data_IF_118983552939
#
_entry.id   IF_118983552939
#
_cell.length_a   1.000
_cell.length_b   1.000
_cell.length_c   1.000
_cell.angle_alpha   90.00
_cell.angle_beta   90.00
_cell.angle_gamma   90.00
#
_symmetry.space_group_name_H-M   'P 1'
#
loop_
_entity.id
_entity.type
_entity.pdbx_description
1 polymer ?
#
# COMPACT_ATOMS: atom_id res chain seq x y z
N UNK A 1 -11.07 4.99 -14.63
CA UNK A 1 -10.63 5.88 -13.36
C UNK A 1 -9.38 5.49 -13.31
N UNK A 2 -8.44 6.85 -13.20
CA UNK A 2 -6.98 7.17 -12.55
C UNK A 2 -7.38 7.32 -10.85
N UNK A 3 -6.02 6.54 -10.21
CA UNK A 3 -5.78 5.99 -8.81
C UNK A 3 -4.89 7.32 -8.35
N UNK A 4 -5.10 8.09 -7.72
CA UNK A 4 -4.00 8.69 -7.59
C UNK A 4 -3.50 8.33 -6.06
N UNK A 5 -2.10 8.78 -5.31
CA UNK A 5 -1.55 9.11 -4.01
C UNK A 5 -1.09 10.24 -3.38
N UNK A 6 -2.17 11.19 -2.87
CA UNK A 6 -1.72 12.16 -2.35
C UNK A 6 -0.76 11.90 -1.21
N UNK A 7 0.53 12.14 -0.92
CA UNK A 7 0.88 12.00 0.26
C UNK A 7 1.31 13.50 1.19
N UNK A 8 1.08 13.41 2.36
CA UNK A 8 1.85 14.23 2.91
C UNK A 8 2.65 14.07 3.86
N UNK A 9 4.12 14.37 3.74
CA UNK A 9 5.54 13.99 4.44
C UNK A 9 5.13 14.74 5.78
N UNK A 10 4.85 14.29 7.13
CA UNK A 10 5.03 14.96 8.08
C UNK A 10 6.38 14.86 8.59
N UNK A 11 7.01 15.67 7.88
CA UNK A 11 8.30 15.79 8.98
C UNK A 11 8.22 16.97 9.92
N UNK A 12 9.25 16.42 10.89
CA UNK A 12 8.80 17.51 11.66
C UNK A 12 9.78 18.98 11.96
N UNK A 13 10.20 18.52 10.79
CA UNK A 13 10.92 19.81 10.05
C UNK A 13 11.06 20.41 8.81
N UNK A 14 10.52 19.76 8.18
CA UNK A 14 10.20 20.47 7.07
C UNK A 14 8.25 20.82 6.67
N UNK A 15 8.47 21.91 5.67
CA UNK A 15 6.93 22.55 5.23
C UNK A 15 5.76 21.39 4.88
N UNK A 16 4.73 21.38 5.25
CA UNK A 16 4.21 20.43 4.43
C UNK A 16 3.76 20.11 3.02
N UNK A 17 4.66 19.78 2.52
CA UNK A 17 4.50 19.32 1.07
C UNK A 17 3.93 18.30 0.80
N UNK A 18 2.70 18.18 0.31
CA UNK A 18 1.84 17.61 -0.61
C UNK A 18 2.26 16.96 -1.91
N UNK A 19 2.56 15.54 -2.44
CA UNK A 19 2.42 15.75 -3.86
C UNK A 19 1.79 14.38 -4.51
N UNK A 20 1.05 14.84 -5.30
CA UNK A 20 0.38 13.76 -5.39
C UNK A 20 1.10 12.54 -6.98
N UNK A 21 0.84 11.53 -6.85
CA UNK A 21 1.56 10.40 -7.74
C UNK A 21 0.65 9.79 -8.14
N UNK A 22 0.49 9.33 -9.94
CA UNK A 22 -0.27 8.95 -10.49
C UNK A 22 0.01 7.69 -10.79
N UNK A 23 -1.20 6.65 -10.35
CA UNK A 23 -0.75 5.27 -9.80
C UNK A 23 -1.83 4.77 -11.50
N UNK A 24 -0.65 3.83 -11.81
CA UNK A 24 -1.12 3.10 -13.40
C UNK A 24 -1.98 1.93 -13.18
N UNK A 25 -2.94 1.95 -13.53
CA UNK A 25 -3.38 0.21 -13.87
C UNK A 25 -2.39 -1.13 -14.31
N UNK A 26 -2.55 -1.81 -13.62
CA UNK A 26 -1.45 -3.19 -13.53
C UNK A 26 -0.22 -3.07 -12.91
N UNK A 27 0.12 -2.08 -12.25
CA UNK A 27 0.64 -1.19 -11.86
C UNK A 27 1.18 -1.17 -10.25
N UNK A 28 2.58 -1.94 -9.77
CA UNK A 28 2.70 -2.30 -8.45
C UNK A 28 3.93 -1.12 -7.94
N UNK A 29 3.81 -0.60 -7.43
CA UNK A 29 4.62 0.83 -6.27
C UNK A 29 5.33 0.03 -5.02
N UNK A 30 6.17 0.20 -4.84
CA UNK A 30 6.98 0.02 -3.37
C UNK A 30 7.09 0.93 -2.59
N UNK A 31 6.98 1.19 -1.23
CA UNK A 31 6.83 2.07 -0.37
C UNK A 31 8.31 1.49 0.79
N UNK A 32 9.00 2.47 0.92
CA UNK A 32 9.56 2.50 2.29
C UNK A 32 11.12 3.27 1.89
N UNK A 33 12.03 3.13 3.01
CA UNK A 33 13.58 3.92 3.34
C UNK A 33 13.95 3.91 2.21
N UNK A 34 14.15 2.67 1.51
CA UNK A 34 15.40 2.58 0.13
C UNK A 34 14.95 3.59 -0.91
N UNK A 35 16.13 3.95 -1.31
CA UNK A 35 16.08 4.55 -2.49
C UNK A 35 15.53 4.18 -3.97
N UNK A 36 16.03 2.45 -3.74
CA UNK A 36 15.40 1.78 -5.16
C UNK A 36 13.84 1.41 -4.98
N UNK A 37 12.71 2.17 -3.75
CA UNK A 37 11.20 2.09 -3.94
C UNK A 37 10.80 3.39 -4.68
N UNK A 38 10.04 3.10 -5.24
CA UNK A 38 8.78 4.09 -5.93
C UNK A 38 8.56 5.03 -5.18
N UNK A 39 7.90 4.87 -4.06
CA UNK A 39 8.13 5.94 -2.87
C UNK A 39 8.79 6.10 -1.95
N UNK A 40 9.67 6.74 -2.12
CA UNK A 40 11.14 7.18 -0.33
C UNK A 40 10.69 7.50 0.41
N UNK A 41 10.44 6.53 1.62
CA UNK A 41 10.17 7.89 2.51
C UNK A 41 11.54 7.59 3.75
N UNK A 42 12.14 9.00 4.23
CA UNK A 42 13.48 9.78 4.70
C UNK A 42 12.75 9.68 6.17
N UNK A 43 12.82 7.96 6.67
CA UNK A 43 12.23 7.64 8.39
C UNK A 43 12.63 6.63 8.95
N UNK A 44 13.91 6.53 10.00
CA UNK A 44 14.49 5.59 10.52
C UNK A 44 13.65 4.01 10.95
N UNK A 45 12.38 4.48 11.04
CA UNK A 45 11.06 3.51 11.99
C UNK A 45 10.51 2.93 10.54
N UNK A 46 10.81 3.49 9.03
CA UNK A 46 10.41 2.18 8.01
C UNK A 46 11.15 1.75 7.21
N UNK A 47 10.72 0.38 6.98
CA UNK A 47 11.60 -0.68 6.76
C UNK A 47 12.35 -0.37 5.54
N UNK A 48 13.18 -0.86 4.97
CA UNK A 48 13.85 -0.89 3.43
C UNK A 48 12.72 -0.91 2.44
N UNK A 49 12.03 -1.96 2.39
CA UNK A 49 10.79 -2.26 1.82
C UNK A 49 9.73 -2.08 2.53
N UNK A 50 9.27 -0.99 2.60
CA UNK A 50 7.87 -1.67 3.75
C UNK A 50 6.71 -2.37 3.87
N UNK A 51 6.22 -1.78 2.63
CA UNK A 51 4.90 -2.37 2.15
C UNK A 51 4.80 -1.99 0.59
N UNK A 52 3.80 -2.43 -0.34
CA UNK A 52 3.20 -2.77 -1.62
C UNK A 52 2.30 -2.20 -2.08
N UNK A 53 1.91 -1.13 -2.77
CA UNK A 53 0.61 -0.91 -3.25
C UNK A 53 0.62 -1.72 -4.85
N UNK A 54 -0.88 -1.64 -4.69
CA UNK A 54 -1.07 -2.55 -6.50
C UNK A 54 -2.11 -2.22 -6.63
N UNK A 55 -2.26 -1.69 -7.92
CA UNK A 55 -3.22 -1.53 -8.83
C UNK A 55 -4.19 -2.47 -9.30
N UNK A 56 -5.18 -3.09 -9.50
CA UNK A 56 -5.99 -3.57 -10.45
C UNK A 56 -7.35 -3.06 -11.04
N UNK A 57 -7.28 -3.43 -12.34
CA UNK A 57 -8.70 -2.69 -12.84
C UNK A 57 -8.79 -3.59 -13.91
N UNK A 58 -8.91 -5.04 -13.64
CA UNK A 58 -9.30 -6.45 -14.16
C UNK A 58 -9.86 -7.01 -13.50
N UNK A 59 -9.37 -7.47 -12.81
CA UNK A 59 -10.71 -8.59 -11.65
C UNK A 59 -10.67 -8.18 -10.62
N UNK A 60 -11.92 -7.63 -9.71
CA UNK A 60 -11.90 -6.64 -8.46
C UNK A 60 -11.19 -5.75 -8.56
N UNK A 61 -11.84 -4.10 -9.30
CA UNK A 61 -11.11 -3.23 -9.72
C UNK A 61 -10.68 -2.06 -8.20
N UNK A 62 -9.68 -2.34 -8.20
CA UNK A 62 -9.24 -1.02 -6.83
C UNK A 62 -7.73 -0.99 -6.63
N UNK A 63 -7.23 -0.85 -5.43
CA UNK A 63 -6.56 -0.17 -4.94
C UNK A 63 -6.05 -1.35 -3.92
N UNK A 64 -4.59 -2.05 -3.75
CA UNK A 64 -4.54 -3.12 -2.86
C UNK A 64 -3.25 -2.55 -1.63
N UNK A 65 -3.31 -2.92 -0.49
CA UNK A 65 -2.31 -2.83 0.26
C UNK A 65 -1.60 -3.81 0.49
N UNK A 66 -0.44 -3.98 0.61
CA UNK A 66 0.25 -5.31 1.93
C UNK A 66 1.51 -4.75 2.24
N UNK A 67 1.90 -5.40 3.25
CA UNK A 67 2.81 -5.08 4.39
C UNK A 67 3.88 -6.06 3.50
N UNK A 68 5.25 -5.86 3.77
CA UNK A 68 6.37 -6.53 3.06
C UNK A 68 6.95 -7.26 4.36
N UNK A 69 6.79 -7.53 5.41
CA UNK A 69 7.17 -7.83 6.73
C UNK A 69 7.90 -7.32 7.03
N UNK A 70 7.52 -6.13 7.17
CA UNK A 70 8.02 -4.52 7.92
C UNK A 70 8.46 -4.51 9.58
N UNK A 71 9.35 -4.21 9.88
CA UNK A 71 9.48 -4.20 11.18
C UNK A 71 8.35 -3.96 12.21
N UNK A 72 7.61 -2.45 11.69
CA UNK A 72 6.68 -2.07 12.57
C UNK A 72 5.72 -1.93 12.06
N UNK A 73 5.03 -2.98 11.03
CA UNK A 73 3.97 -3.12 10.24
C UNK A 73 3.43 -1.64 9.72
N UNK A 74 2.36 -2.23 8.65
CA UNK A 74 1.69 -1.11 8.13
C UNK A 74 0.48 -1.17 8.67
N UNK A 75 -0.24 0.68 8.67
CA UNK A 75 -1.35 0.61 9.21
C UNK A 75 -2.80 1.13 8.24
N UNK A 76 -4.01 0.88 8.58
CA UNK A 76 -4.75 2.18 7.86
C UNK A 76 -5.67 2.78 8.72
N UNK A 77 -5.70 3.76 8.76
CA UNK A 77 -6.93 4.61 9.13
C UNK A 77 -8.53 4.94 8.69
N UNK A 78 -9.51 4.91 9.10
CA UNK A 78 -10.47 4.78 8.53
C UNK A 78 -11.87 5.57 9.30
N UNK A 79 -12.11 6.98 8.89
CA UNK A 79 -12.98 7.14 10.26
C UNK A 79 -12.34 6.62 11.20
N UNK A 80 -12.87 6.16 12.20
CA UNK A 80 -12.38 6.26 13.69
C UNK A 80 -11.77 4.67 14.00
N UNK A 81 -11.75 3.72 12.71
CA UNK A 81 -11.40 2.21 12.42
C UNK A 81 -9.36 2.44 12.12
N UNK A 82 -8.72 1.87 12.90
CA UNK A 82 -7.17 1.65 12.82
C UNK A 82 -6.73 0.21 12.76
N UNK A 83 -7.12 -0.46 11.54
CA UNK A 83 -6.22 -1.22 10.87
C UNK A 83 -5.27 -1.79 10.16
N UNK A 84 -4.90 -2.87 11.07
CA UNK A 84 -3.25 -3.51 10.86
C UNK A 84 -3.40 -4.45 9.64
N UNK A 85 -2.73 -4.34 8.39
CA UNK A 85 -2.57 -4.83 7.49
C UNK A 85 -1.23 -5.65 7.76
N UNK A 86 -1.72 -7.02 7.31
CA UNK A 86 -1.41 -7.97 7.24
C UNK A 86 0.27 -8.39 6.38
N UNK A 87 0.71 -9.36 6.62
CA UNK A 87 2.36 -9.53 5.70
C UNK A 87 1.70 -10.22 4.61
N UNK A 88 2.37 -9.46 3.67
CA UNK A 88 2.08 -10.40 2.01
C UNK A 88 3.28 -11.53 1.94
N UNK A 89 2.16 -12.62 2.37
CA UNK A 89 2.97 -14.23 2.59
C UNK A 89 3.40 -14.55 0.99
N UNK A 90 5.45 -13.61 1.39
CA UNK A 90 5.82 -13.74 0.06
C UNK A 90 6.66 -14.81 0.32
N UNK A 91 6.56 -16.27 0.87
CA UNK A 91 7.62 -16.95 0.92
C UNK A 91 6.88 -17.98 1.49
N UNK A 92 6.39 -19.15 0.23
CA UNK A 92 6.16 -20.38 0.65
C UNK A 92 7.35 -20.69 -0.62
N UNK A 93 8.47 -21.42 0.39
CA UNK A 93 9.62 -22.25 -0.31
C UNK A 93 8.55 -23.27 -0.78
N UNK A 94 9.21 -23.57 -2.13
CA UNK A 94 7.93 -24.42 -3.31
C UNK A 94 8.10 -25.81 -2.80
N UNK A 95 9.15 -25.90 -1.78
CA UNK A 95 8.90 -27.39 -0.96
C UNK A 95 7.93 -27.63 -0.27
N UNK A 96 6.93 -26.69 0.46
CA UNK A 96 6.36 -26.36 1.25
C UNK A 96 5.24 -26.59 0.87
N UNK A 97 4.77 -26.38 -0.36
CA UNK A 97 3.35 -26.63 -1.42
C UNK A 97 2.61 -27.84 -1.38
N UNK A 98 3.16 -28.88 -0.93
CA UNK A 98 2.83 -30.06 -1.00
C UNK A 98 1.47 -30.80 -0.03
N UNK A 99 1.45 -30.13 1.09
CA UNK A 99 0.93 -30.79 2.04
C UNK A 99 -0.33 -29.10 3.20
N UNK A 100 -0.49 -28.37 2.35
CA UNK A 100 -1.54 -27.57 2.78
C UNK A 100 -2.37 -27.67 1.37
N UNK A 101 -3.71 -27.64 2.39
CA UNK A 101 -5.04 -28.38 1.67
C UNK A 101 -5.24 -27.03 0.95
N UNK A 102 -6.23 -27.62 -0.12
CA UNK A 102 -7.05 -26.99 -1.13
C UNK A 102 -7.93 -26.09 -0.84
N UNK A 103 -7.58 -25.19 -0.09
CA UNK A 103 -8.58 -23.82 0.42
C UNK A 103 -7.37 -23.30 0.59
N UNK A 104 -6.68 -23.12 0.66
CA UNK A 104 -5.55 -21.82 0.66
C UNK A 104 -4.49 -21.22 -0.44
N UNK A 105 -4.93 -21.99 -2.11
CA UNK A 105 -4.96 -21.31 -2.85
C UNK A 105 -5.75 -20.44 -3.45
N UNK A 106 -6.88 -20.56 -3.00
CA UNK A 106 -7.38 -19.25 -3.01
C UNK A 106 -7.55 -17.91 -2.24
N UNK A 107 -6.69 -18.47 -1.25
CA UNK A 107 -6.73 -17.34 0.39
C UNK A 107 -4.99 -16.50 0.44
N UNK A 108 -4.22 -16.93 -0.97
CA UNK A 108 -2.79 -16.36 -1.09
C UNK A 108 -2.78 -14.78 -1.39
N UNK A 109 -3.82 -13.93 -1.32
CA UNK A 109 -3.95 -12.43 -1.69
C UNK A 109 -5.03 -12.01 -0.94
N UNK A 110 -5.39 -11.54 0.55
CA UNK A 110 -6.34 -11.14 0.85
C UNK A 110 -5.15 -9.73 0.93
N UNK A 111 -5.07 -8.98 0.13
CA UNK A 111 -4.68 -7.81 0.15
C UNK A 111 -5.45 -7.15 0.52
N UNK A 112 -5.15 -5.86 1.11
CA UNK A 112 -6.16 -4.64 2.07
C UNK A 112 -6.83 -3.82 1.05
N UNK A 113 -8.35 -3.88 0.28
CA UNK A 113 -8.67 -3.22 -0.33
C UNK A 113 -8.56 -1.77 0.53
N UNK A 114 -7.96 -0.71 -0.20
CA UNK A 114 -7.96 0.81 0.36
C UNK A 114 -9.39 1.57 -0.71
N UNK A 115 -10.11 2.35 0.19
CA UNK A 115 -11.30 3.09 -0.16
C UNK A 115 -10.54 4.51 -0.12
N UNK A 116 -11.64 5.57 -0.58
CA UNK A 116 -10.77 7.09 -0.58
C UNK A 116 -10.89 7.34 1.00
N UNK A 117 -10.01 8.51 1.18
CA UNK A 117 -9.62 9.09 2.44
C UNK A 117 -9.15 8.14 3.15
N UNK A 118 -8.71 6.73 2.70
CA UNK A 118 -7.85 6.07 3.58
C UNK A 118 -6.28 6.81 3.89
N UNK A 119 -6.30 6.75 5.50
CA UNK A 119 -5.02 7.03 5.59
C UNK A 119 -3.72 5.82 6.19
N UNK A 120 -3.07 5.69 4.97
CA UNK A 120 -2.08 4.60 5.15
C UNK A 120 -0.98 5.52 6.39
N UNK A 121 -0.51 4.28 7.15
CA UNK A 121 0.49 5.11 8.35
C UNK A 121 1.64 3.94 8.20
N UNK A 122 2.65 4.35 7.78
CA UNK A 122 3.67 4.12 8.16
C UNK A 122 5.01 4.56 8.90
N UNK A 123 5.55 4.19 9.67
CA UNK A 123 6.04 4.84 10.52
C UNK A 123 5.79 6.14 11.55
N UNK A 124 5.99 7.53 11.01
CA UNK A 124 5.62 8.18 11.10
C UNK A 124 5.13 9.18 10.31
N UNK A 125 4.85 8.22 9.49
CA UNK A 125 4.53 9.09 7.70
C UNK A 125 3.04 9.10 7.48
N UNK A 126 2.07 9.52 7.03
CA UNK A 126 0.38 9.00 6.28
C UNK A 126 0.38 9.34 5.14
N UNK A 127 0.25 8.71 3.97
CA UNK A 127 -0.23 9.14 3.28
C UNK A 127 -2.03 8.53 2.81
N UNK A 128 -2.68 9.68 2.48
CA UNK A 128 -3.96 9.36 2.04
C UNK A 128 -4.22 9.27 0.19
N UNK A 129 -4.86 8.08 0.89
CA UNK A 129 -5.44 7.66 -0.97
C UNK A 129 -6.92 8.33 -1.25
N UNK A 130 -6.22 8.58 -3.02
CA UNK A 130 -7.41 9.60 -3.18
C UNK A 130 -7.83 8.73 -4.79
N UNK A 131 -9.15 8.38 -4.57
CA UNK A 131 -9.86 8.42 -6.63
C UNK A 131 -10.26 9.93 -6.35
N UNK A 132 -9.87 10.23 -7.83
CA UNK A 132 -10.34 10.94 -8.58
C UNK A 132 -11.69 10.73 -9.84
N UNK A 133 -12.64 11.37 -9.77
CA UNK A 133 -13.47 10.48 -10.53
C UNK A 133 -12.97 11.22 -11.75
N UNK A 134 -12.39 10.59 -12.82
CA UNK A 134 -12.53 10.78 -14.50
C UNK A 134 -13.59 11.42 -14.92
N UNK A 135 -13.42 13.19 -14.24
CA UNK A 135 -14.67 13.88 -15.07
C UNK A 135 -14.61 13.67 -16.62
N UNK A 136 -15.77 13.37 -17.23
CA UNK A 136 -15.60 13.56 -18.73
C UNK A 136 -16.20 14.82 -18.70
N UNK A 137 -15.47 15.99 -19.32
CA UNK A 137 -15.95 16.91 -19.86
C UNK A 137 -16.63 16.24 -21.42
N UNK A 138 -17.86 16.14 -21.42
CA UNK A 138 -18.00 16.19 -22.76
C UNK A 138 -18.57 17.67 -23.10
#
# INVERSE_FOLDING_TARGET
MPFYLRYVILQPDSDMTSKLVKLNDGAEYTIGRSQKCDITIHDPLVSSTHCKLIINARDNPGAYLCDMNSKNGTRVNRGNDSIKIDVCDSMLDEDEIQHTTQDKTHNLFEKFRLEEDDDIVIGETTFTFLIEPTVFYI
#
